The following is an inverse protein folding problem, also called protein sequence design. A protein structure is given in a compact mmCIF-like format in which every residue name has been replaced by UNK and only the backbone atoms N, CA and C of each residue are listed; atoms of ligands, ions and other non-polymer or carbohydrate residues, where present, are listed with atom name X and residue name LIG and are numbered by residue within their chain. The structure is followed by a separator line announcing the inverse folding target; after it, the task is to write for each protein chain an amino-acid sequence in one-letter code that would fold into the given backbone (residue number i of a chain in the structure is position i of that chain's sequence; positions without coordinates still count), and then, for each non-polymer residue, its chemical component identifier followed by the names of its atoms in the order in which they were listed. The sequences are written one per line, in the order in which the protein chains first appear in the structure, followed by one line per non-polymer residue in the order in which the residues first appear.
data_IF_339829998414
#
_entry.id   IF_339829998414
#
_cell.length_a   1.000
_cell.length_b   1.000
_cell.length_c   1.000
_cell.angle_alpha   90.00
_cell.angle_beta   90.00
_cell.angle_gamma   90.00
#
_symmetry.space_group_name_H-M   'P 1'
#
loop_
_entity.id
_entity.type
_entity.pdbx_description
1 polymer ?
#
# COMPACT_ATOMS: atom_id res chain seq x y z
N UNK A 1 6.41 42.19 -17.14
CA UNK A 1 6.00 42.19 -18.48
C UNK A 1 5.15 41.51 -19.43
N UNK A 2 5.47 39.92 -18.86
CA UNK A 2 4.24 39.00 -19.27
C UNK A 2 4.91 38.45 -20.57
N UNK A 3 5.65 39.75 -21.46
CA UNK A 3 6.16 39.06 -23.14
C UNK A 3 6.67 37.89 -22.97
N UNK A 4 7.63 37.23 -22.10
CA UNK A 4 7.82 35.68 -22.11
C UNK A 4 7.10 34.86 -22.08
N UNK A 5 6.02 34.45 -20.75
CA UNK A 5 4.91 33.55 -20.81
C UNK A 5 4.44 33.83 -22.27
N UNK A 6 4.31 35.26 -22.59
CA UNK A 6 3.09 35.45 -23.78
C UNK A 6 3.34 34.53 -24.96
N UNK A 7 4.79 35.23 -25.37
CA UNK A 7 5.77 34.85 -26.30
C UNK A 7 6.01 32.95 -26.32
N UNK A 8 5.95 32.01 -25.24
CA UNK A 8 5.90 30.91 -25.33
C UNK A 8 4.71 30.29 -25.53
N UNK A 9 3.67 30.94 -24.71
CA UNK A 9 2.26 30.18 -24.42
C UNK A 9 1.33 31.03 -26.46
N UNK A 10 1.94 31.63 -27.41
CA UNK A 10 1.86 31.65 -28.23
C UNK A 10 2.02 30.81 -29.43
N UNK A 11 3.06 29.65 -29.05
CA UNK A 11 3.03 28.48 -29.62
C UNK A 11 2.20 27.55 -28.90
N UNK A 12 2.25 27.08 -27.77
CA UNK A 12 1.83 25.83 -27.25
C UNK A 12 1.00 25.21 -27.45
N UNK A 13 -0.01 25.21 -28.51
CA UNK A 13 -0.71 24.27 -29.46
C UNK A 13 -0.02 22.81 -30.29
N UNK A 14 1.36 23.59 -30.33
CA UNK A 14 2.43 23.03 -31.15
C UNK A 14 3.19 22.69 -30.55
N UNK A 15 3.99 23.29 -29.39
CA UNK A 15 4.46 22.40 -28.64
C UNK A 15 4.54 21.32 -27.48
N UNK A 16 3.43 21.93 -26.83
CA UNK A 16 2.54 20.90 -25.71
C UNK A 16 2.91 21.91 -24.72
N UNK A 17 3.95 22.93 -24.48
CA UNK A 17 3.94 23.67 -23.30
C UNK A 17 3.78 24.72 -23.00
N UNK A 18 2.96 24.85 -22.07
CA UNK A 18 2.17 25.74 -21.26
C UNK A 18 3.44 26.72 -20.19
N UNK A 19 3.64 27.95 -20.57
CA UNK A 19 4.58 29.00 -19.46
C UNK A 19 3.17 29.42 -18.36
N UNK A 20 3.90 29.59 -17.42
CA UNK A 20 2.67 30.45 -15.81
C UNK A 20 4.25 30.91 -15.21
N UNK A 21 4.01 32.11 -14.66
CA UNK A 21 4.74 32.43 -13.13
C UNK A 21 3.80 31.89 -11.88
N UNK A 22 4.35 31.28 -11.24
CA UNK A 22 4.10 30.85 -9.61
C UNK A 22 3.85 31.94 -8.91
N UNK A 23 3.05 31.22 -7.59
CA UNK A 23 3.41 32.25 -6.40
C UNK A 23 4.65 33.00 -6.18
N UNK A 24 5.59 32.53 -6.17
CA UNK A 24 6.93 33.25 -6.03
C UNK A 24 7.92 33.72 -7.15
N UNK A 25 6.78 33.90 -8.60
CA UNK A 25 7.65 34.69 -9.04
C UNK A 25 8.53 34.25 -10.16
N UNK A 26 8.51 32.26 -10.30
CA UNK A 26 9.38 31.73 -10.59
C UNK A 26 8.25 31.51 -12.17
N UNK A 27 9.50 31.41 -13.17
CA UNK A 27 8.49 31.11 -14.56
C UNK A 27 8.64 29.46 -14.21
N UNK A 28 7.26 28.81 -14.43
CA UNK A 28 6.88 27.21 -14.40
C UNK A 28 6.85 26.91 -16.41
N UNK A 29 7.29 26.06 -15.84
CA UNK A 29 7.35 25.76 -17.84
C UNK A 29 5.95 23.96 -17.74
N UNK A 30 5.05 24.03 -18.02
CA UNK A 30 4.43 22.34 -17.88
C UNK A 30 3.68 21.78 -19.33
N UNK A 31 3.99 20.11 -19.26
CA UNK A 31 3.42 19.21 -20.70
C UNK A 31 2.32 18.82 -20.13
N UNK A 32 1.11 19.13 -20.90
CA UNK A 32 0.12 19.09 -20.48
C UNK A 32 -0.50 17.44 -21.02
N UNK A 33 -0.05 17.49 -21.77
CA UNK A 33 0.05 15.91 -22.40
C UNK A 33 1.75 14.84 -21.85
N UNK A 34 2.52 15.40 -21.09
CA UNK A 34 3.30 14.73 -20.57
C UNK A 34 4.53 14.78 -21.43
N UNK A 35 4.45 14.96 -22.33
CA UNK A 35 5.51 15.50 -23.38
C UNK A 35 6.84 16.15 -22.67
N UNK A 36 7.91 15.38 -23.04
CA UNK A 36 9.46 16.06 -22.66
C UNK A 36 9.54 17.78 -22.91
N UNK A 37 10.14 18.58 -22.10
CA UNK A 37 10.38 19.70 -22.29
C UNK A 37 11.68 19.79 -22.99
N UNK A 38 12.15 20.04 -24.04
CA UNK A 38 13.61 20.54 -24.62
C UNK A 38 13.93 21.71 -25.08
N UNK A 39 14.35 22.84 -24.17
CA UNK A 39 14.63 24.00 -24.65
C UNK A 39 15.75 23.89 -25.60
N UNK A 40 15.93 24.32 -26.57
CA UNK A 40 17.59 24.79 -27.21
C UNK A 40 17.40 26.44 -27.71
N UNK A 41 18.81 26.70 -27.22
CA UNK A 41 19.23 28.23 -27.26
C UNK A 41 19.16 28.47 -25.99
N UNK A 42 19.88 29.91 -25.76
CA UNK A 42 19.75 30.45 -24.76
C UNK A 42 18.40 31.03 -24.22
N UNK A 43 17.69 29.97 -23.49
CA UNK A 43 16.13 31.55 -22.82
C UNK A 43 16.49 32.49 -21.97
N UNK A 44 18.25 32.71 -21.76
CA UNK A 44 18.51 33.85 -20.85
C UNK A 44 18.63 33.07 -19.29
N UNK A 45 19.72 33.87 -18.56
CA UNK A 45 19.91 33.71 -16.78
C UNK A 45 18.91 34.43 -16.22
N UNK A 46 17.97 35.04 -16.67
CA UNK A 46 16.67 35.80 -15.53
C UNK A 46 15.68 34.83 -15.25
N UNK A 47 15.90 33.54 -16.32
CA UNK A 47 14.29 32.79 -16.19
C UNK A 47 14.60 31.24 -15.36
N UNK A 48 16.13 31.42 -14.55
CA UNK A 48 16.56 30.43 -13.55
C UNK A 48 16.16 29.15 -13.80
N UNK A 49 16.54 28.96 -15.35
CA UNK A 49 16.07 27.56 -16.02
C UNK A 49 18.00 27.19 -15.91
N UNK A 50 18.61 26.27 -15.51
CA UNK A 50 19.85 26.02 -15.33
C UNK A 50 19.86 25.40 -16.87
N UNK A 51 21.31 24.77 -17.43
CA UNK A 51 21.67 24.28 -18.64
C UNK A 51 20.90 22.95 -18.04
N UNK A 52 20.91 22.10 -16.70
CA UNK A 52 20.88 20.83 -16.57
C UNK A 52 19.55 20.41 -16.61
N UNK A 53 18.22 21.14 -16.69
CA UNK A 53 17.03 21.64 -16.74
C UNK A 53 16.22 22.18 -18.17
N UNK A 54 17.09 22.45 -19.00
CA UNK A 54 17.04 22.52 -20.25
C UNK A 54 16.24 21.14 -21.05
N UNK A 55 16.93 20.26 -20.72
CA UNK A 55 16.00 18.44 -20.56
C UNK A 55 15.39 17.97 -19.68
N UNK A 56 13.66 18.00 -19.96
CA UNK A 56 13.45 17.72 -18.88
C UNK A 56 12.23 16.76 -19.55
N UNK A 57 11.87 15.53 -19.21
CA UNK A 57 10.78 14.58 -19.46
C UNK A 57 9.79 14.32 -18.52
N UNK A 58 9.65 14.68 -17.10
CA UNK A 58 8.82 15.01 -16.13
C UNK A 58 9.16 13.40 -15.05
N UNK A 59 8.60 13.21 -14.06
CA UNK A 59 9.00 11.70 -13.62
C UNK A 59 7.70 10.88 -13.72
N UNK A 60 7.67 9.32 -13.78
CA UNK A 60 7.00 8.44 -13.75
C UNK A 60 6.50 8.21 -12.07
N UNK A 61 5.10 8.16 -11.64
CA UNK A 61 4.63 7.80 -10.50
C UNK A 61 3.65 6.05 -10.78
N UNK A 62 4.01 5.58 -10.18
CA UNK A 62 3.44 4.10 -10.06
C UNK A 62 2.85 3.78 -8.76
N UNK A 63 1.48 3.25 -8.81
CA UNK A 63 0.36 3.23 -7.40
C UNK A 63 -0.03 1.74 -7.49
N UNK A 64 0.39 0.67 -6.58
CA UNK A 64 -0.17 -0.74 -6.47
C UNK A 64 -0.71 -0.60 -4.92
N UNK A 65 -1.83 -1.80 -5.88
CA UNK A 65 -3.20 -1.52 -3.93
C UNK A 65 -2.80 -2.83 -3.29
N UNK A 66 -1.75 -3.31 -3.64
CA UNK A 66 -1.50 -4.85 -2.24
C UNK A 66 -0.26 -4.61 -0.93
N UNK A 67 0.08 -3.40 -1.35
CA UNK A 67 1.08 -2.88 -0.46
C UNK A 67 2.28 -3.18 -0.95
N UNK A 68 2.72 -4.48 -1.89
CA UNK A 68 3.79 -4.55 -1.85
C UNK A 68 4.60 -3.72 -2.33
N UNK A 69 6.15 -4.03 -2.97
CA UNK A 69 6.90 -3.57 -3.36
C UNK A 69 6.56 -3.47 -5.05
N UNK A 70 6.79 -2.95 -5.69
CA UNK A 70 6.82 -2.60 -7.59
C UNK A 70 7.92 -2.89 -8.02
N UNK A 71 8.24 -4.36 -8.04
CA UNK A 71 9.52 -5.01 -8.64
C UNK A 71 9.82 -4.16 -10.77
N UNK A 72 10.73 -3.37 -10.81
CA UNK A 72 10.66 -2.59 -11.58
C UNK A 72 11.94 -3.28 -12.65
N UNK A 73 12.11 -3.98 -13.75
CA UNK A 73 13.33 -4.44 -14.13
C UNK A 73 13.39 -4.28 -15.52
N UNK A 74 14.09 -4.25 -15.90
CA UNK A 74 14.10 -3.80 -17.61
C UNK A 74 15.42 -2.87 -18.01
N UNK A 75 15.33 -2.64 -19.43
CA UNK A 75 16.51 -1.96 -20.20
C UNK A 75 16.39 -1.00 -20.62
N UNK A 76 17.36 0.34 -20.41
CA UNK A 76 17.22 1.65 -19.96
C UNK A 76 16.25 2.30 -19.09
N UNK A 77 16.15 1.97 -18.32
CA UNK A 77 15.23 2.43 -16.97
C UNK A 77 15.77 3.92 -16.96
N UNK A 78 16.97 4.25 -16.84
CA UNK A 78 17.43 5.57 -16.78
C UNK A 78 16.55 6.48 -17.41
N UNK A 79 16.25 6.24 -18.47
CA UNK A 79 15.30 7.24 -19.50
C UNK A 79 13.82 7.71 -18.84
N UNK A 80 13.71 6.86 -17.53
CA UNK A 80 12.33 7.30 -16.99
C UNK A 80 12.51 7.85 -15.57
N UNK A 81 14.19 7.60 -15.18
CA UNK A 81 14.13 8.01 -13.80
C UNK A 81 14.08 6.98 -12.85
N UNK A 82 14.16 5.69 -13.29
CA UNK A 82 14.48 4.80 -12.41
C UNK A 82 15.48 3.24 -12.18
N UNK A 83 16.46 4.03 -13.28
CA UNK A 83 18.22 3.55 -13.23
C UNK A 83 18.52 3.44 -12.29
N UNK A 84 19.69 2.79 -12.14
CA UNK A 84 20.33 2.91 -10.82
C UNK A 84 21.94 3.72 -10.16
N UNK A 85 21.70 4.83 -10.95
CA UNK A 85 22.19 6.30 -10.80
C UNK A 85 20.99 7.24 -10.15
N UNK A 86 19.67 6.47 -10.14
CA UNK A 86 18.72 7.96 -9.86
C UNK A 86 18.29 7.43 -7.96
N UNK A 87 17.91 8.54 -7.80
CA UNK A 87 17.07 8.78 -6.29
C UNK A 87 15.55 7.92 -6.63
N UNK A 88 15.18 7.08 -5.70
CA UNK A 88 13.48 7.10 -6.46
C UNK A 88 12.84 6.51 -4.71
N UNK A 89 11.82 7.83 -4.57
CA UNK A 89 11.04 7.23 -3.23
C UNK A 89 9.81 6.22 -3.67
N UNK A 90 9.45 5.56 -2.28
CA UNK A 90 8.97 4.49 -2.37
C UNK A 90 8.14 4.31 -0.94
N UNK A 91 6.68 3.96 -0.87
CA UNK A 91 6.15 3.91 0.34
C UNK A 91 4.82 3.40 0.62
N UNK A 92 4.62 2.42 1.18
CA UNK A 92 3.02 2.19 1.42
C UNK A 92 2.41 2.62 2.60
N UNK A 93 1.31 3.09 2.68
CA UNK A 93 0.15 3.98 3.19
C UNK A 93 -1.21 3.22 3.71
N UNK A 94 -1.11 3.17 4.96
CA UNK A 94 -2.83 2.86 5.15
C UNK A 94 -3.63 3.98 5.55
N UNK A 95 -4.91 3.21 5.18
CA UNK A 95 -5.99 4.10 5.45
C UNK A 95 -6.13 5.33 6.81
N UNK A 96 -5.60 4.48 7.77
CA UNK A 96 -5.13 5.25 9.01
C UNK A 96 -4.22 6.46 8.64
N UNK A 97 -3.37 6.63 8.14
CA UNK A 97 -2.23 7.11 7.90
C UNK A 97 -2.52 8.35 7.35
N UNK A 98 -3.27 8.39 6.20
CA UNK A 98 -3.89 8.96 5.10
C UNK A 98 -4.77 10.13 5.67
N UNK A 99 -5.26 9.99 7.20
CA UNK A 99 -5.94 11.33 7.80
C UNK A 99 -4.85 11.80 8.63
N UNK A 100 -3.82 11.75 8.84
CA UNK A 100 -2.60 12.46 9.81
C UNK A 100 -2.09 13.63 8.65
N UNK A 101 -1.06 14.39 9.03
CA UNK A 101 -0.41 15.02 8.03
C UNK A 101 0.55 14.19 7.51
N UNK A 102 0.83 14.53 6.34
CA UNK A 102 1.20 13.19 5.62
C UNK A 102 3.41 13.96 5.77
N UNK A 103 4.21 13.24 5.55
CA UNK A 103 5.31 13.24 5.81
C UNK A 103 5.84 13.23 4.59
N UNK A 104 7.34 14.35 4.36
CA UNK A 104 7.51 14.79 3.55
C UNK A 104 8.11 13.37 2.62
N UNK A 105 8.60 12.33 2.77
CA UNK A 105 9.26 11.62 1.92
C UNK A 105 8.06 10.77 1.58
N UNK A 106 6.89 10.19 2.18
CA UNK A 106 5.68 10.15 1.82
C UNK A 106 4.30 10.34 0.52
N UNK A 107 4.82 12.41 0.76
CA UNK A 107 4.36 13.03 -0.18
C UNK A 107 5.16 13.49 -1.35
N UNK A 108 6.46 12.63 -1.02
CA UNK A 108 7.28 12.77 -2.87
C UNK A 108 7.01 11.11 -3.58
N UNK A 109 6.62 9.99 -2.49
CA UNK A 109 6.21 8.97 -3.19
C UNK A 109 4.76 9.26 -4.02
N UNK A 110 4.12 9.78 -3.13
CA UNK A 110 2.79 10.42 -3.62
C UNK A 110 2.62 11.42 -4.98
N UNK A 111 3.85 11.71 -4.84
CA UNK A 111 3.95 12.54 -6.27
C UNK A 111 3.47 13.89 -6.06
N UNK A 112 3.88 14.35 -4.24
CA UNK A 112 3.89 15.78 -4.14
C UNK A 112 4.62 16.65 -5.16
N UNK A 113 6.32 16.04 -4.81
CA UNK A 113 7.18 16.42 -5.16
C UNK A 113 7.65 17.76 -4.17
N UNK A 114 7.99 16.74 -2.59
CA UNK A 114 7.94 17.83 -1.87
C UNK A 114 9.43 18.51 -1.35
N UNK A 115 9.99 18.13 -2.35
CA UNK A 115 11.17 18.73 -1.80
C UNK A 115 11.16 20.26 -3.02
N UNK A 116 10.49 21.52 -1.92
CA UNK A 116 9.92 22.46 -2.33
C UNK A 116 10.83 23.24 -3.69
N UNK A 117 10.65 22.82 -5.03
CA UNK A 117 11.50 23.16 -6.54
C UNK A 117 12.96 23.21 -5.94
N UNK A 118 13.31 21.89 -4.78
CA UNK A 118 14.62 22.31 -4.60
C UNK A 118 15.70 21.71 -5.47
N UNK A 119 16.56 22.28 -6.50
CA UNK A 119 17.31 21.66 -7.08
C UNK A 119 18.64 21.28 -6.08
N UNK A 120 19.55 20.18 -7.12
CA UNK A 120 20.60 19.40 -6.63
C UNK A 120 21.73 19.72 -8.12
N UNK A 121 22.65 20.29 -7.83
CA UNK A 121 23.67 20.94 -8.72
C UNK A 121 24.86 19.74 -8.64
N UNK A 122 25.19 18.67 -9.33
CA UNK A 122 26.03 17.97 -9.33
C UNK A 122 27.64 18.02 -9.94
N UNK A 123 28.21 17.65 -9.67
CA UNK A 123 29.97 17.99 -10.03
C UNK A 123 30.31 19.22 -9.53
N UNK A 124 30.20 19.77 -8.46
CA UNK A 124 30.09 21.30 -7.59
C UNK A 124 30.11 21.47 -6.48
N UNK A 125 31.40 21.92 -5.69
CA UNK A 125 31.57 22.13 -4.50
C UNK A 125 30.66 23.13 -3.63
N UNK A 126 30.31 24.13 -4.43
CA UNK A 126 29.88 25.11 -4.03
C UNK A 126 28.79 25.68 -5.63
N UNK A 127 27.48 26.65 -4.57
CA UNK A 127 26.90 27.52 -5.83
C UNK A 127 27.65 28.34 -6.32
N UNK A 128 29.04 29.17 -5.42
CA UNK A 128 29.79 30.01 -6.27
C UNK A 128 30.60 29.49 -6.87
N UNK A 129 31.18 28.18 -6.70
CA UNK A 129 31.89 27.29 -7.87
C UNK A 129 31.39 26.79 -9.43
N UNK A 130 29.53 26.35 -9.13
CA UNK A 130 29.13 26.34 -10.44
C UNK A 130 29.15 27.82 -10.90
N UNK A 131 28.74 28.88 -10.44
CA UNK A 131 28.30 30.01 -10.94
C UNK A 131 29.56 30.89 -11.83
N UNK A 132 30.65 30.18 -11.35
CA UNK A 132 32.12 31.10 -11.32
C UNK A 132 32.67 30.16 -12.73
N UNK A 133 31.78 28.66 -13.14
CA UNK A 133 32.15 27.81 -14.03
C UNK A 133 31.89 28.17 -15.48
N UNK A 134 32.73 28.08 -16.73
CA UNK A 134 32.13 27.81 -17.60
C UNK A 134 30.91 26.81 -18.40
N UNK A 135 29.78 27.69 -18.91
CA UNK A 135 29.06 27.27 -19.42
C UNK A 135 27.36 27.13 -18.76
N UNK A 136 27.89 27.65 -17.39
CA UNK A 136 26.67 28.10 -16.21
C UNK A 136 26.17 29.11 -16.65
N UNK A 137 26.84 30.16 -17.75
CA UNK A 137 26.07 31.56 -17.97
C UNK A 137 26.21 32.30 -16.94
N UNK A 138 26.95 32.22 -15.78
CA UNK A 138 26.95 32.92 -14.40
C UNK A 138 28.44 33.45 -14.27
N UNK A 139 29.35 33.27 -15.45
CA UNK A 139 30.50 33.06 -15.48
C UNK A 139 31.00 34.67 -15.48
N UNK A 140 32.40 34.67 -15.43
CA UNK A 140 32.57 36.30 -15.63
C UNK A 140 32.35 36.59 -17.05
N UNK A 141 32.26 37.98 -17.26
CA UNK A 141 31.69 38.92 -18.53
C UNK A 141 30.32 38.33 -18.93
N UNK A 142 29.36 37.70 -17.95
CA UNK A 142 28.35 37.12 -18.75
C UNK A 142 27.04 38.52 -18.67
N UNK A 143 27.19 38.98 -17.63
CA UNK A 143 26.88 40.05 -16.88
C UNK A 143 25.71 39.89 -15.33
N UNK A 144 25.55 38.36 -15.58
CA UNK A 144 24.96 37.58 -14.24
C UNK A 144 25.63 37.45 -13.14
N UNK A 145 26.65 37.55 -13.20
CA UNK A 145 28.24 37.18 -12.16
C UNK A 145 28.07 37.41 -10.97
N UNK A 146 28.58 36.78 -9.71
CA UNK A 146 28.64 36.67 -8.71
C UNK A 146 29.08 38.11 -8.51
N UNK A 147 28.72 39.12 -7.52
CA UNK A 147 28.97 40.54 -7.78
C UNK A 147 28.89 41.60 -8.85
N UNK A 148 27.84 41.82 -9.63
CA UNK A 148 27.19 42.12 -10.32
C UNK A 148 26.52 42.88 -10.40
N UNK A 149 25.94 43.51 -8.80
CA UNK A 149 25.00 44.40 -8.06
C UNK A 149 23.47 43.74 -8.53
N UNK A 150 23.04 42.52 -9.17
CA UNK A 150 22.14 41.58 -9.57
C UNK A 150 21.48 40.71 -8.49
N UNK A 151 22.28 40.51 -7.59
CA UNK A 151 22.16 39.41 -7.01
C UNK A 151 21.60 38.18 -7.02
N UNK A 152 22.03 37.20 -8.50
CA UNK A 152 21.14 36.09 -8.64
C UNK A 152 22.03 35.14 -8.08
N UNK A 153 23.11 34.84 -6.86
CA UNK A 153 23.16 34.36 -6.09
C UNK A 153 21.93 34.57 -5.14
N UNK A 154 21.42 34.76 -5.16
CA UNK A 154 20.35 34.32 -3.97
C UNK A 154 18.61 33.46 -4.81
N UNK A 155 18.56 33.34 -5.61
CA UNK A 155 18.00 32.82 -6.19
C UNK A 155 18.43 31.19 -6.48
N UNK A 156 19.75 30.39 -5.99
CA UNK A 156 19.83 29.40 -5.22
C UNK A 156 19.43 29.23 -4.27
N UNK A 157 18.74 29.60 -3.49
CA UNK A 157 18.39 29.66 -2.15
C UNK A 157 17.92 28.07 -1.74
N UNK A 158 17.67 27.43 -2.31
CA UNK A 158 16.97 26.49 -2.17
C UNK A 158 17.55 25.30 -3.17
N UNK A 159 18.99 25.37 -3.48
CA UNK A 159 20.05 24.93 -4.27
C UNK A 159 21.00 24.37 -3.40
N UNK A 160 21.53 22.66 -3.96
CA UNK A 160 22.34 21.70 -2.83
C UNK A 160 23.62 22.00 -4.32
N UNK A 161 24.83 22.06 -3.60
CA UNK A 161 25.97 21.88 -5.14
C UNK A 161 26.35 20.43 -4.57
N UNK A 162 26.87 19.43 -4.77
CA UNK A 162 27.82 18.30 -4.56
C UNK A 162 28.58 18.14 -5.60
N UNK A 163 29.66 17.89 -5.17
CA UNK A 163 31.14 17.48 -5.57
C UNK A 163 30.95 16.11 -6.10
N UNK A 164 30.54 15.29 -5.15
CA UNK A 164 30.92 14.13 -5.27
C UNK A 164 29.96 12.88 -4.64
N UNK A 165 29.72 11.86 -4.82
CA UNK A 165 28.71 11.05 -4.35
C UNK A 165 28.69 10.71 -2.50
N UNK A 166 29.99 11.35 -1.84
CA UNK A 166 29.81 10.95 -0.58
C UNK A 166 29.38 12.13 -0.03
N UNK A 167 29.13 13.73 -0.39
CA UNK A 167 28.39 14.77 -0.78
C UNK A 167 26.53 14.09 -0.21
N UNK A 168 25.97 13.09 -0.59
CA UNK A 168 24.76 12.36 -0.65
C UNK A 168 24.30 12.50 0.87
N UNK A 169 25.33 12.76 1.53
CA UNK A 169 24.50 12.14 3.11
C UNK A 169 24.19 13.83 3.37
N UNK A 170 23.92 14.92 2.92
CA UNK A 170 23.97 16.26 2.94
C UNK A 170 21.96 16.22 2.94
N UNK A 171 22.28 15.38 1.87
CA UNK A 171 20.28 16.00 1.31
C UNK A 171 19.63 14.04 2.16
N UNK A 172 20.37 13.03 2.20
CA UNK A 172 19.22 11.88 2.13
C UNK A 172 20.32 11.45 3.26
N UNK A 173 19.32 10.53 3.68
CA UNK A 173 19.56 9.57 4.99
C UNK A 173 20.74 8.40 4.75
N UNK A 174 21.87 8.66 4.11
CA UNK A 174 22.79 7.35 3.54
C UNK A 174 23.82 6.93 4.62
N UNK A 175 24.14 7.30 5.44
CA UNK A 175 24.63 7.55 6.89
C UNK A 175 24.84 5.62 7.21
N UNK A 176 25.90 5.21 7.90
CA UNK A 176 26.51 3.83 8.45
C UNK A 176 24.86 3.53 9.34
N UNK A 177 24.41 2.67 9.18
CA UNK A 177 23.42 1.61 10.01
C UNK A 177 22.21 2.81 9.33
N UNK A 178 21.68 3.07 8.43
CA UNK A 178 20.43 3.67 7.94
C UNK A 178 19.54 2.26 7.12
N UNK A 179 20.69 1.49 7.04
CA UNK A 179 19.94 0.62 5.64
C UNK A 179 19.96 0.76 4.59
N UNK A 180 20.10 2.18 4.07
CA UNK A 180 20.26 3.18 2.99
C UNK A 180 21.64 3.14 2.56
N UNK A 181 22.50 2.87 3.26
CA UNK A 181 24.20 3.17 3.19
C UNK A 181 24.62 2.85 2.07
N UNK A 182 25.38 3.84 1.45
CA UNK A 182 26.37 3.86 -0.12
C UNK A 182 27.12 2.41 0.02
N UNK A 183 26.55 1.55 -1.66
CA UNK A 183 26.94 0.61 -1.44
C UNK A 183 25.73 -0.53 -0.98
N UNK A 184 24.83 -0.06 -0.43
CA UNK A 184 23.88 -1.10 0.09
C UNK A 184 22.84 -1.20 -1.22
N UNK A 185 22.13 -2.55 -1.43
CA UNK A 185 21.11 -2.69 -2.47
C UNK A 185 20.05 -2.04 -2.29
N UNK A 186 20.01 -1.00 -1.29
CA UNK A 186 18.50 -0.17 -0.98
C UNK A 186 18.78 1.46 -1.31
N UNK A 187 20.44 1.49 -1.34
CA UNK A 187 20.89 2.82 -1.46
C UNK A 187 20.22 3.65 -2.42
N UNK A 188 19.56 3.28 -3.69
CA UNK A 188 18.88 4.44 -4.66
C UNK A 188 17.64 5.02 -4.31
N UNK A 189 16.81 4.16 -2.76
CA UNK A 189 15.86 4.51 -1.73
C UNK A 189 16.09 5.28 -0.65
N UNK A 190 17.24 5.62 -0.64
CA UNK A 190 17.39 6.87 0.76
C UNK A 190 16.40 8.15 1.06
N UNK A 191 15.25 7.89 1.74
CA UNK A 191 14.84 8.59 2.44
C UNK A 191 15.65 10.42 2.29
N UNK A 192 14.80 11.70 1.69
CA UNK A 192 15.52 12.66 2.13
C UNK A 192 15.25 13.10 3.37
N UNK A 193 16.46 13.90 3.97
CA UNK A 193 16.29 14.46 5.27
C UNK A 193 15.35 15.83 5.14
N UNK A 194 14.56 15.91 6.86
CA UNK A 194 14.14 16.75 6.90
C UNK A 194 14.82 17.92 8.07
N UNK A 195 15.95 17.34 8.46
CA UNK A 195 16.52 17.93 9.45
C UNK A 195 17.17 19.49 8.95
N UNK A 196 16.95 20.64 9.61
CA UNK A 196 17.60 22.06 9.59
C UNK A 196 18.81 22.03 9.60
N UNK A 197 18.78 22.41 8.22
CA UNK A 197 20.26 22.32 7.01
C UNK A 197 20.47 21.90 5.61
N UNK A 198 19.06 21.22 5.56
CA UNK A 198 18.57 20.78 4.25
C UNK A 198 18.11 22.13 3.67
N UNK A 199 18.77 22.36 2.27
CA UNK A 199 18.13 23.45 1.44
C UNK A 199 17.70 23.09 0.53
N UNK A 200 17.10 22.17 0.65
CA UNK A 200 15.77 21.09 -0.48
C UNK A 200 14.54 22.06 -0.07
N UNK A 201 13.97 22.05 0.86
CA UNK A 201 13.10 22.64 1.57
C UNK A 201 11.97 21.70 1.61
N UNK A 202 12.51 20.50 1.81
CA UNK A 202 11.77 19.10 1.97
C UNK A 202 10.44 19.49 3.62
N UNK A 203 9.18 19.31 3.18
CA UNK A 203 8.35 19.60 4.12
C UNK A 203 7.35 18.79 4.29
N UNK A 204 6.60 18.53 5.40
CA UNK A 204 5.24 17.90 5.27
C UNK A 204 4.32 18.56 4.90
N UNK A 205 3.39 17.84 4.43
CA UNK A 205 1.97 18.12 3.09
C UNK A 205 0.89 17.95 4.73
N UNK A 206 -0.20 19.32 3.99
CA UNK A 206 -1.32 19.22 5.03
C UNK A 206 -1.82 17.67 5.16
N UNK A 207 -2.45 17.30 5.75
CA UNK A 207 -3.41 16.46 6.39
C UNK A 207 -4.24 16.17 5.72
N UNK A 208 -4.58 14.63 4.61
CA UNK A 208 -4.93 13.51 4.43
C UNK A 208 -5.67 14.22 2.91
N UNK A 209 -7.22 14.50 2.81
CA UNK A 209 -7.62 15.10 1.34
C UNK A 209 -7.87 16.61 0.82
N UNK A 210 -6.91 17.85 1.92
CA UNK A 210 -6.91 18.59 1.82
C UNK A 210 -6.32 19.51 0.84
N UNK A 211 -5.37 18.65 -0.14
CA UNK A 211 -4.52 18.74 -1.16
C UNK A 211 -5.14 18.34 -2.46
N UNK A 212 -4.91 18.63 -3.76
CA UNK A 212 -5.50 18.22 -4.74
C UNK A 212 -5.02 16.45 -4.92
N UNK A 213 -3.65 16.73 -4.62
CA UNK A 213 -2.92 15.27 -4.80
C UNK A 213 -3.00 14.06 -3.46
N UNK A 214 -3.29 14.78 -2.21
CA UNK A 214 -3.55 13.98 -0.93
C UNK A 214 -4.97 13.09 -1.42
N UNK A 215 -6.08 14.04 -1.92
CA UNK A 215 -7.11 13.48 -2.87
C UNK A 215 -7.58 12.54 -3.37
N UNK A 216 -6.27 12.48 -4.57
CA UNK A 216 -6.17 11.12 -5.19
C UNK A 216 -5.56 10.36 -4.55
N UNK A 217 -4.24 10.27 -3.92
CA UNK A 217 -3.76 9.54 -2.46
C UNK A 217 -4.92 8.70 -2.05
N UNK A 218 -5.83 9.22 -1.90
CA UNK A 218 -6.75 8.71 -0.79
C UNK A 218 -8.01 8.24 -1.36
N UNK A 219 -8.13 8.34 -2.40
CA UNK A 219 -9.20 7.77 -3.54
C UNK A 219 -8.61 5.47 -3.70
N UNK A 220 -7.06 6.25 -4.10
CA UNK A 220 -6.56 5.25 -4.45
C UNK A 220 -6.47 3.86 -2.99
N UNK A 221 -6.16 4.30 -1.57
CA UNK A 221 -6.55 4.18 -0.85
C UNK A 221 -7.89 3.36 0.18
N UNK A 222 -8.60 4.47 -0.68
CA UNK A 222 -10.11 3.71 -0.11
C UNK A 222 -10.36 3.11 -1.20
N UNK A 223 -10.13 2.74 -2.51
CA UNK A 223 -10.19 1.42 -3.61
C UNK A 223 -9.49 0.04 -2.81
N UNK A 224 -8.22 0.10 -2.30
CA UNK A 224 -8.18 -0.73 -1.74
C UNK A 224 -8.51 -1.55 -0.48
N UNK A 225 -8.62 -0.63 0.50
CA UNK A 225 -10.03 -0.58 1.25
C UNK A 225 -10.85 -1.58 1.07
N UNK A 226 -11.75 -1.21 -0.51
CA UNK A 226 -12.61 -2.11 -0.32
C UNK A 226 -12.59 -3.36 -0.45
N UNK A 227 -11.52 -3.16 -1.68
CA UNK A 227 -11.05 -4.58 -2.41
C UNK A 227 -10.46 -5.86 -1.32
N UNK A 228 -10.18 -4.80 -0.09
CA UNK A 228 -9.77 -5.85 1.16
C UNK A 228 -10.58 -6.51 1.67
N UNK A 229 -11.80 -5.68 2.29
CA UNK A 229 -13.37 -5.89 2.77
C UNK A 229 -13.92 -6.77 1.85
N UNK A 230 -14.30 -6.76 0.50
CA UNK A 230 -14.86 -7.58 -0.28
C UNK A 230 -14.23 -9.10 -0.25
N UNK A 231 -13.36 -9.28 -0.19
CA UNK A 231 -11.90 -10.36 -0.18
C UNK A 231 -12.26 -11.27 1.21
N UNK A 232 -12.62 -10.34 2.43
CA UNK A 232 -12.59 -10.67 3.34
C UNK A 232 -14.12 -11.18 3.46
N UNK A 233 -15.44 -10.62 3.08
CA UNK A 233 -16.85 -10.54 3.15
C UNK A 233 -16.70 -12.28 1.93
N UNK A 234 -16.19 -12.35 1.17
CA UNK A 234 -16.41 -13.56 0.25
C UNK A 234 -15.60 -14.80 0.96
N UNK A 235 -14.62 -14.46 1.85
CA UNK A 235 -14.27 -15.89 2.77
C UNK A 235 -14.92 -16.12 3.56
N UNK A 236 -15.67 -15.12 4.12
CA UNK A 236 -16.59 -15.69 5.33
C UNK A 236 -17.63 -15.90 4.88
N UNK A 237 -18.23 -15.71 3.51
CA UNK A 237 -19.45 -15.94 2.83
C UNK A 237 -19.04 -17.78 2.22
N UNK A 238 -18.22 -17.96 1.98
CA UNK A 238 -17.99 -19.17 1.71
C UNK A 238 -17.93 -20.28 2.76
N UNK A 239 -17.19 -20.00 3.91
CA UNK A 239 -17.14 -20.43 5.04
C UNK A 239 -19.08 -20.46 5.35
N UNK A 240 -19.53 -19.98 5.68
CA UNK A 240 -21.31 -19.73 5.63
C UNK A 240 -21.71 -21.06 5.05
N UNK A 241 -21.71 -20.91 3.61
CA UNK A 241 -22.08 -21.86 2.84
C UNK A 241 -21.32 -23.32 3.03
N UNK A 242 -20.27 -23.67 3.78
CA UNK A 242 -19.15 -24.68 4.07
C UNK A 242 -20.14 -25.30 5.10
N UNK A 243 -20.44 -24.40 6.34
CA UNK A 243 -21.28 -24.56 7.65
C UNK A 243 -22.40 -25.21 7.49
N UNK A 244 -23.55 -24.12 6.37
CA UNK A 244 -24.29 -24.46 6.37
C UNK A 244 -24.89 -25.98 5.89
N UNK A 245 -24.16 -26.20 4.64
CA UNK A 245 -23.95 -27.51 3.94
C UNK A 245 -23.65 -28.76 4.72
N UNK A 246 -22.75 -28.45 5.74
CA UNK A 246 -22.56 -28.95 7.05
C UNK A 246 -23.38 -29.64 7.51
N UNK A 247 -24.26 -28.68 8.60
CA UNK A 247 -25.30 -28.54 9.28
C UNK A 247 -25.92 -29.44 8.52
N UNK A 248 -26.93 -29.17 7.29
CA UNK A 248 -27.79 -30.36 6.59
C UNK A 248 -27.21 -31.63 6.58
N UNK A 249 -26.47 -31.86 6.49
CA UNK A 249 -25.79 -33.13 6.16
C UNK A 249 -25.68 -34.01 7.67
N UNK A 250 -25.30 -32.99 8.78
CA UNK A 250 -25.46 -33.81 9.88
C UNK A 250 -26.59 -33.81 10.32
N UNK A 251 -27.43 -32.99 10.24
CA UNK A 251 -29.13 -33.23 10.90
C UNK A 251 -29.88 -34.56 9.90
N UNK A 252 -29.54 -35.12 9.11
CA UNK A 252 -30.09 -35.68 8.34
C UNK A 252 -29.52 -37.19 8.82
N UNK A 253 -27.81 -37.32 9.14
CA UNK A 253 -27.16 -38.15 9.64
C UNK A 253 -27.48 -37.98 11.60
N UNK A 254 -27.87 -37.38 11.97
CA UNK A 254 -28.42 -37.28 13.03
C UNK A 254 -29.73 -37.95 13.54
N UNK A 255 -30.43 -37.81 12.11
CA UNK A 255 -31.60 -38.42 12.49
C UNK A 255 -31.73 -40.21 11.72
N UNK A 256 -31.41 -40.12 11.48
CA UNK A 256 -30.93 -41.66 10.69
C UNK A 256 -29.76 -42.38 11.81
N UNK A 257 -29.08 -42.16 12.52
CA UNK A 257 -28.14 -42.63 13.92
C UNK A 257 -29.39 -42.92 15.06
N UNK A 258 -29.88 -41.96 15.09
CA UNK A 258 -31.09 -42.29 16.11
C UNK A 258 -32.26 -43.39 16.07
N UNK A 259 -32.47 -43.00 14.83
CA UNK A 259 -33.34 -44.14 14.33
C UNK A 259 -32.84 -45.09 14.31
N UNK A 260 -31.44 -45.53 13.88
CA UNK A 260 -30.61 -46.93 13.61
C UNK A 260 -30.50 -47.48 15.31
N UNK A 261 -30.10 -46.37 16.07
CA UNK A 261 -30.37 -47.14 17.33
C UNK A 261 -31.22 -47.27 18.07
N UNK A 262 -32.10 -46.57 18.12
CA UNK A 262 -33.75 -47.29 18.63
C UNK A 262 -34.47 -48.23 18.23
N UNK A 263 -33.61 -48.70 17.00
CA UNK A 263 -34.27 -50.42 16.41
C UNK A 263 -33.04 -51.42 17.04
N UNK A 264 -32.05 -50.56 17.50
CA UNK A 264 -31.18 -51.32 18.64
C UNK A 264 -31.56 -51.39 19.97
N UNK A 265 -31.87 -50.53 20.23
CA UNK A 265 -31.50 -50.44 21.96
C UNK A 265 -33.20 -50.39 22.48
N UNK A 266 -34.29 -50.28 21.88
CA UNK A 266 -35.87 -49.50 22.05
C UNK A 266 -36.37 -50.96 21.96
N UNK A 267 -37.05 -51.52 23.11
CA UNK A 267 -38.22 -52.69 23.17
C UNK A 267 -39.37 -52.38 22.17
N UNK A 268 -39.35 -53.42 21.60
CA UNK A 268 -41.18 -53.51 21.10
C UNK A 268 -41.92 -53.72 21.60
N UNK A 269 -42.93 -52.66 22.54
CA UNK A 269 -43.77 -52.62 23.53
C UNK A 269 -44.80 -53.76 22.47
N UNK A 270 -45.11 -53.80 21.86
CA UNK A 270 -46.19 -55.37 21.71
C UNK A 270 -45.92 -56.63 22.00
N UNK A 271 -44.62 -56.34 21.43
CA UNK A 271 -43.63 -58.31 21.67
C UNK A 271 -43.84 -58.46 23.01
N UNK A 272 -42.94 -57.12 23.92
CA UNK A 272 -42.74 -57.55 25.13
C UNK A 272 -43.75 -57.66 26.28
N UNK A 273 -44.94 -56.63 25.86
CA UNK A 273 -46.35 -56.69 26.69
C UNK A 273 -46.93 -58.28 26.69
N UNK A 274 -46.96 -59.23 25.50
CA UNK A 274 -47.13 -60.26 24.86
C UNK A 274 -46.43 -61.56 25.92
N UNK A 275 -45.17 -60.80 25.32
CA UNK A 275 -44.36 -62.04 26.70
C UNK A 275 -44.59 -61.71 28.35
N UNK A 276 -44.58 -60.47 28.31
CA UNK A 276 -44.77 -60.71 30.06
C UNK A 276 -46.24 -60.81 29.84
N UNK A 277 -47.56 -60.60 29.62
CA UNK A 277 -49.11 -61.54 29.78
C UNK A 277 -48.73 -62.94 29.91
N UNK A 278 -48.02 -63.71 28.61
CA UNK A 278 -47.67 -64.72 29.03
C UNK A 278 -47.22 -65.63 29.81
N UNK A 279 -46.18 -64.82 30.65
CA UNK A 279 -45.47 -64.98 31.83
C UNK A 279 -46.07 -64.89 32.90
N UNK A 280 -47.20 -63.77 33.26
CA UNK A 280 -48.07 -63.81 34.10
C UNK A 280 -48.73 -64.78 34.34
N UNK A 281 -49.43 -65.39 33.51
CA UNK A 281 -50.58 -66.55 33.09
C UNK A 281 -49.69 -67.68 33.09
N UNK A 282 -48.44 -68.27 33.13
CA UNK A 282 -47.56 -68.85 33.22
C UNK A 282 -47.28 -68.92 34.77
N UNK A 283 -46.92 -67.68 35.56
CA UNK A 283 -46.75 -67.60 36.55
C UNK A 283 -48.28 -68.29 37.75
N UNK A 284 -49.33 -68.37 37.38
CA UNK A 284 -50.32 -67.89 37.95
C UNK A 284 -50.75 -69.38 37.74
N UNK A 285 -50.31 -70.30 36.72
CA UNK A 285 -50.70 -71.64 36.27
C UNK A 285 -49.68 -72.63 36.90
N UNK A 286 -48.31 -72.09 36.70
CA UNK A 286 -46.94 -72.98 37.84
C UNK A 286 -47.41 -72.93 39.34
N UNK A 287 -47.97 -71.43 39.56
CA UNK A 287 -48.42 -71.56 41.13
C UNK A 287 -49.88 -72.54 41.32
N UNK A 288 -50.72 -72.48 40.56
CA UNK A 288 -51.68 -73.56 40.88
C UNK A 288 -51.38 -75.06 40.12
N UNK A 289 -50.33 -75.31 39.17
CA UNK A 289 -49.65 -76.89 39.16
C UNK A 289 -48.88 -77.15 40.48
N UNK A 290 -48.31 -76.35 40.91
CA UNK A 290 -47.23 -76.84 42.44
C UNK A 290 -48.26 -76.88 43.54
N UNK A 291 -49.75 -76.16 43.57
CA UNK A 291 -50.87 -76.19 44.65
C UNK A 291 -51.18 -77.69 44.32
N UNK A 292 -51.28 -78.32 43.32
CA UNK A 292 -52.19 -79.16 42.75
C UNK A 292 -51.26 -80.72 43.27
N UNK A 293 -49.50 -80.65 42.84
CA UNK A 293 -48.36 -81.58 42.88
C UNK A 293 -48.69 -81.94 44.63
N UNK A 294 -48.72 -80.36 45.69
CA UNK A 294 -48.68 -80.86 46.52
C UNK A 294 -49.74 -81.43 47.10
N UNK A 295 -51.47 -81.25 46.83
CA UNK A 295 -52.32 -82.07 47.16
C UNK A 295 -52.49 -83.46 46.47
N UNK A 296 -51.42 -83.83 45.62
CA UNK A 296 -51.52 -85.34 45.64
C UNK A 296 -50.73 -85.98 45.95
N UNK A 297 -49.37 -85.27 46.47
CA UNK A 297 -48.72 -85.93 47.64
C UNK A 297 -49.62 -86.56 49.15
N UNK A 298 -50.52 -85.38 49.45
CA UNK A 298 -51.30 -85.71 50.65
C UNK A 298 -52.31 -86.87 49.87
N UNK A 299 -53.00 -86.94 49.14
CA UNK A 299 -53.62 -88.16 48.72
C UNK A 299 -52.88 -89.57 48.74
N UNK A 300 -51.49 -89.39 48.74
CA UNK A 300 -50.85 -90.64 48.67
C UNK A 300 -51.02 -91.09 50.05
N UNK A 301 -50.60 -90.23 51.04
CA UNK A 301 -50.63 -90.58 52.37
C UNK A 301 -51.81 -90.95 53.10
N UNK A 302 -53.59 -90.34 52.54
CA UNK A 302 -54.43 -91.12 52.85
C UNK A 302 -54.76 -92.52 52.14
N UNK A 303 -53.36 -93.56 51.02
CA UNK A 303 -53.64 -94.28 50.56
C UNK A 303 -52.82 -95.60 51.28
N UNK A 304 -51.85 -94.62 52.43
CA UNK A 304 -51.18 -95.57 53.22
C UNK A 304 -51.87 -95.65 55.03
N UNK A 305 -52.59 -95.27 55.12
CA UNK A 305 -53.48 -95.50 56.32
C UNK A 305 -54.56 -96.59 55.76
#
# INVERSE_FOLDING_TARGET
NGALVSAINSVKDTTGVEASIDENGKLLLTSRDGRGIKIEGDIGRGAFINPNMKENYGRLSLVKNDGKDILISGTNLSAIGFGTGNMISQASVSLRESKGQIDANVADAMGFNSANKGNILGGYSSISGYMSSAGSGFSSGSGYSIGSNKNYSTGFANVVAMSTASSLSNVYNVSAGSGFSSGSTLSQFATMKTSVGNTLGVKDETAGVTTLKGAMAVMDIAETAITNLDQIRADIGSVQNQVTSTINNITVTQVNVKAAESQIRDVDFASESANFSKYNILAQSGSYAMSQANAVQQNVLKLLQ
#
